data_IF_286740626474
#
_entry.id   IF_286740626474
#
_cell.length_a   1.000
_cell.length_b   1.000
_cell.length_c   1.000
_cell.angle_alpha   90.00
_cell.angle_beta   90.00
_cell.angle_gamma   90.00
#
_symmetry.space_group_name_H-M   'P 1'
#
loop_
_entity.id
_entity.type
_entity.pdbx_description
1 polymer ?
#
# COMPACT_ATOMS: atom_id res chain seq x y z
N UNK A 1 91.37 -21.65 -46.19
CA UNK A 1 91.15 -20.66 -45.16
C UNK A 1 89.23 -20.71 -46.15
N UNK A 2 88.52 -21.23 -45.31
CA UNK A 2 87.41 -21.04 -45.85
C UNK A 2 86.27 -20.87 -44.59
N UNK A 3 85.99 -19.39 -44.35
CA UNK A 3 84.46 -19.17 -43.14
C UNK A 3 83.33 -19.77 -43.54
N UNK A 4 82.68 -20.52 -42.72
CA UNK A 4 81.25 -20.54 -42.63
C UNK A 4 80.45 -19.65 -42.11
N UNK A 5 79.25 -19.24 -42.41
CA UNK A 5 78.41 -18.46 -41.48
C UNK A 5 77.45 -18.68 -40.94
N UNK A 6 77.53 -19.12 -39.69
CA UNK A 6 76.41 -19.77 -39.36
C UNK A 6 75.42 -18.41 -38.82
N UNK A 7 74.12 -19.58 -39.46
CA UNK A 7 73.13 -18.95 -39.42
C UNK A 7 72.38 -18.89 -38.02
N UNK A 8 71.41 -18.00 -37.68
CA UNK A 8 70.72 -17.58 -36.70
C UNK A 8 69.51 -17.58 -36.62
N UNK A 9 68.67 -18.89 -36.16
CA UNK A 9 67.13 -18.56 -36.60
C UNK A 9 66.83 -17.89 -35.07
N UNK A 10 65.74 -17.16 -35.64
CA UNK A 10 65.20 -16.24 -34.49
C UNK A 10 63.88 -16.76 -33.98
N UNK A 11 63.84 -17.11 -33.51
CA UNK A 11 62.31 -17.83 -33.14
C UNK A 11 61.46 -16.37 -32.18
N UNK A 12 60.48 -16.37 -33.34
CA UNK A 12 59.51 -15.08 -32.68
C UNK A 12 58.34 -16.17 -32.10
N UNK A 13 58.39 -15.38 -30.81
CA UNK A 13 57.18 -15.76 -29.70
C UNK A 13 56.24 -14.95 -30.09
N UNK A 14 55.77 -15.52 -30.25
CA UNK A 14 54.12 -14.72 -30.62
C UNK A 14 53.31 -15.14 -28.89
N UNK A 15 53.44 -13.48 -28.79
CA UNK A 15 52.92 -13.27 -27.36
C UNK A 15 51.36 -13.19 -27.56
N UNK A 16 50.45 -14.61 -26.95
CA UNK A 16 48.89 -14.56 -26.98
C UNK A 16 48.73 -13.26 -26.33
N UNK A 17 47.88 -12.17 -27.06
CA UNK A 17 47.03 -11.47 -26.11
C UNK A 17 45.79 -12.03 -25.77
N UNK A 18 46.16 -12.38 -24.32
CA UNK A 18 44.62 -12.51 -23.58
C UNK A 18 43.79 -11.40 -23.50
N UNK A 19 42.98 -12.05 -23.82
CA UNK A 19 41.68 -10.51 -23.87
C UNK A 19 41.43 -10.25 -22.75
N UNK A 20 41.76 -8.98 -21.82
CA UNK A 20 41.36 -8.23 -20.68
C UNK A 20 40.16 -8.34 -20.86
N UNK A 21 38.88 -9.17 -20.35
CA UNK A 21 38.21 -9.03 -19.53
C UNK A 21 37.26 -7.78 -19.56
N UNK A 22 36.23 -6.89 -20.04
CA UNK A 22 35.81 -5.77 -20.24
C UNK A 22 35.41 -5.67 -17.69
N UNK A 23 36.61 -4.60 -17.72
CA UNK A 23 36.50 -4.38 -16.36
C UNK A 23 34.97 -3.79 -16.04
N UNK A 24 34.01 -4.45 -15.29
CA UNK A 24 32.89 -4.57 -15.09
C UNK A 24 32.80 -2.96 -14.06
N UNK A 25 32.65 -1.58 -14.37
CA UNK A 25 32.14 -0.70 -13.82
C UNK A 25 32.06 -0.73 -12.03
N UNK A 26 32.78 -0.40 -11.29
CA UNK A 26 32.55 -0.87 -9.96
C UNK A 26 32.12 0.74 -8.97
N UNK A 27 30.60 -0.21 -9.03
CA UNK A 27 29.62 0.07 -8.41
C UNK A 27 30.26 1.19 -7.46
N UNK A 28 29.82 2.64 -7.97
CA UNK A 28 30.37 3.76 -6.94
C UNK A 28 29.18 3.17 -5.27
N UNK A 29 29.72 3.19 -4.08
CA UNK A 29 29.05 2.96 -3.16
C UNK A 29 28.74 4.45 -2.64
N UNK A 30 27.47 4.35 -2.37
CA UNK A 30 26.67 5.68 -2.46
C UNK A 30 27.41 6.90 -1.06
N UNK A 31 27.70 7.76 -1.52
CA UNK A 31 28.66 8.60 -0.63
C UNK A 31 27.23 9.73 0.04
N UNK A 32 28.07 10.34 1.23
CA UNK A 32 26.91 11.24 2.23
C UNK A 32 26.32 10.96 2.98
N UNK A 33 25.91 11.65 4.21
CA UNK A 33 25.02 11.15 4.90
C UNK A 33 24.16 10.50 4.94
N UNK A 34 23.78 9.30 5.47
CA UNK A 34 22.10 8.52 5.55
C UNK A 34 20.61 9.25 5.65
N UNK A 35 19.64 8.95 4.52
CA UNK A 35 18.64 9.90 4.71
C UNK A 35 17.33 9.52 5.10
N UNK A 36 16.40 10.09 5.21
CA UNK A 36 14.99 9.87 4.67
C UNK A 36 14.30 10.18 4.07
N UNK A 37 15.15 10.79 2.81
CA UNK A 37 14.87 11.62 1.05
C UNK A 37 15.82 10.56 0.45
N UNK A 38 16.07 9.35 0.56
CA UNK A 38 17.08 8.99 -0.49
C UNK A 38 17.30 8.91 -2.16
N UNK A 39 18.10 9.12 -2.44
CA UNK A 39 17.46 9.46 -4.45
C UNK A 39 18.23 7.88 -5.05
N UNK A 40 17.44 7.35 -6.03
CA UNK A 40 17.77 6.26 -6.77
C UNK A 40 17.73 6.33 -8.22
N UNK A 41 18.86 5.87 -9.13
CA UNK A 41 19.29 6.50 -10.48
C UNK A 41 18.45 4.71 -10.84
N UNK A 42 17.62 4.90 -11.70
CA UNK A 42 16.94 3.97 -12.58
C UNK A 42 17.52 3.99 -14.10
N UNK A 43 18.24 3.05 -14.03
CA UNK A 43 19.17 2.90 -15.87
C UNK A 43 18.10 2.04 -16.77
N UNK A 44 17.81 2.34 -17.63
CA UNK A 44 17.06 1.77 -18.68
C UNK A 44 17.36 1.62 -20.30
N UNK A 45 16.65 0.88 -20.88
CA UNK A 45 17.27 0.25 -22.39
C UNK A 45 17.16 1.59 -23.18
N UNK A 46 16.29 2.74 -22.41
CA UNK A 46 16.06 4.17 -22.88
C UNK A 46 16.39 5.71 -22.46
N UNK A 47 17.89 5.31 -21.46
CA UNK A 47 18.20 6.25 -20.66
C UNK A 47 17.78 6.13 -19.49
N UNK A 48 18.45 6.84 -18.76
CA UNK A 48 18.68 6.98 -17.11
C UNK A 48 17.86 8.41 -16.56
N UNK A 49 17.06 8.01 -15.55
CA UNK A 49 16.32 9.07 -14.83
C UNK A 49 16.97 8.97 -13.05
N UNK A 50 16.32 9.97 -12.00
CA UNK A 50 16.84 9.73 -11.03
C UNK A 50 15.36 10.26 -9.92
N UNK A 51 14.61 9.25 -9.34
CA UNK A 51 14.01 9.25 -7.91
C UNK A 51 14.14 9.71 -6.94
N UNK A 52 13.86 11.15 -6.05
CA UNK A 52 13.93 10.83 -4.61
C UNK A 52 12.46 10.27 -4.11
N UNK A 53 12.91 9.60 -3.06
CA UNK A 53 12.10 8.84 -2.64
C UNK A 53 11.60 9.25 -1.08
N UNK A 54 10.49 9.55 -0.60
CA UNK A 54 10.00 9.93 0.85
C UNK A 54 9.97 8.88 1.89
N UNK A 55 10.61 8.45 2.33
CA UNK A 55 10.77 7.72 3.74
C UNK A 55 9.79 8.46 5.20
N UNK A 56 10.24 9.85 5.01
CA UNK A 56 9.34 10.73 6.31
C UNK A 56 7.84 10.45 5.88
N UNK A 57 7.49 10.71 4.86
CA UNK A 57 5.78 10.04 4.08
C UNK A 57 5.56 8.93 4.01
N UNK A 58 6.68 7.80 3.40
CA UNK A 58 6.09 6.25 3.32
C UNK A 58 6.93 5.14 3.87
N UNK A 59 7.34 5.19 5.04
CA UNK A 59 8.73 4.97 5.23
C UNK A 59 8.90 3.35 5.51
N UNK A 60 7.51 2.37 5.82
CA UNK A 60 7.79 1.05 5.02
C UNK A 60 7.82 0.78 3.24
N UNK A 61 6.60 2.12 3.01
CA UNK A 61 7.11 1.06 1.47
C UNK A 61 8.52 1.69 0.82
N UNK A 62 9.19 3.02 1.53
CA UNK A 62 10.64 2.58 1.09
C UNK A 62 11.65 1.99 1.20
N UNK A 63 11.39 1.24 2.66
CA UNK A 63 12.18 0.30 3.30
C UNK A 63 11.81 -0.76 2.36
N UNK A 64 10.70 -1.02 1.87
CA UNK A 64 10.70 -1.82 0.68
C UNK A 64 11.14 -1.81 -0.34
N UNK A 65 10.71 -0.51 -1.01
CA UNK A 65 10.89 -0.59 -2.29
C UNK A 65 13.10 -0.45 -2.39
N UNK A 66 13.50 0.22 -1.10
CA UNK A 66 14.91 -0.23 -0.74
C UNK A 66 15.40 -1.41 -0.89
N UNK A 67 14.91 -2.18 -0.12
CA UNK A 67 15.02 -3.60 -0.15
C UNK A 67 15.40 -4.26 -1.27
N UNK A 68 15.06 -4.12 -2.37
CA UNK A 68 14.69 -4.63 -3.80
C UNK A 68 15.50 -4.16 -4.36
N UNK A 69 15.69 -2.93 -4.11
CA UNK A 69 16.74 -2.19 -4.61
C UNK A 69 18.60 -2.77 -4.33
N UNK A 70 18.81 -3.06 -3.03
CA UNK A 70 19.74 -3.83 -2.34
C UNK A 70 19.94 -5.06 -3.01
N UNK A 71 19.27 -5.97 -2.95
CA UNK A 71 18.85 -6.89 -3.61
C UNK A 71 19.03 -7.45 -4.93
N UNK A 72 19.03 -6.20 -5.59
CA UNK A 72 19.50 -5.92 -7.39
C UNK A 72 17.91 -6.65 -8.15
N UNK A 73 17.28 -7.22 -7.08
CA UNK A 73 15.70 -7.36 -7.71
C UNK A 73 15.12 -7.09 -9.02
N UNK A 74 15.31 -5.48 -9.34
CA UNK A 74 14.66 -4.69 -10.54
C UNK A 74 15.70 -4.96 -11.88
N UNK A 75 17.12 -5.62 -11.68
CA UNK A 75 17.65 -5.60 -12.54
C UNK A 75 17.35 -6.76 -14.04
N UNK A 76 17.47 -6.60 -14.68
CA UNK A 76 16.51 -7.36 -16.12
C UNK A 76 15.25 -7.16 -15.91
N UNK A 77 14.06 -6.72 -15.22
CA UNK A 77 12.70 -6.46 -15.46
C UNK A 77 12.29 -5.42 -16.20
N UNK A 78 11.37 -5.13 -16.59
CA UNK A 78 10.76 -4.37 -17.58
C UNK A 78 9.39 -3.38 -16.97
N UNK A 79 9.35 -2.43 -18.05
CA UNK A 79 8.51 -1.73 -17.97
C UNK A 79 7.19 -2.04 -18.89
N UNK A 80 6.46 -3.45 -18.22
CA UNK A 80 5.77 -4.06 -18.82
C UNK A 80 4.03 -3.49 -19.22
N UNK A 81 3.67 -2.82 -18.58
CA UNK A 81 2.67 -1.97 -18.84
C UNK A 81 3.15 -0.25 -18.90
N UNK A 82 2.43 0.25 -20.41
CA UNK A 82 2.29 1.70 -20.73
C UNK A 82 1.78 1.98 -21.21
N UNK A 83 0.68 3.10 -20.53
CA UNK A 83 -0.16 3.83 -21.24
C UNK A 83 -0.11 5.16 -21.23
N UNK A 84 0.01 6.07 -22.03
CA UNK A 84 0.53 7.01 -22.31
C UNK A 84 0.13 8.00 -21.47
N UNK A 85 -1.45 7.92 -21.23
CA UNK A 85 -2.48 9.24 -21.23
C UNK A 85 -2.59 8.89 -18.85
N UNK A 86 -1.89 7.72 -18.37
CA UNK A 86 -2.11 7.62 -17.37
C UNK A 86 -0.66 7.00 -16.55
N UNK A 87 -0.15 5.70 -16.97
CA UNK A 87 0.97 5.77 -16.45
C UNK A 87 1.85 4.62 -17.12
N UNK A 88 3.29 4.76 -16.60
CA UNK A 88 4.49 3.51 -16.96
C UNK A 88 4.29 2.58 -15.89
N UNK A 89 4.46 1.50 -16.09
CA UNK A 89 4.26 0.47 -14.72
C UNK A 89 5.43 -0.90 -14.86
N UNK A 90 6.37 -0.86 -13.89
CA UNK A 90 7.23 -1.92 -14.33
C UNK A 90 7.95 -2.49 -12.95
N UNK A 91 8.62 -3.10 -13.03
CA UNK A 91 9.59 -3.86 -11.22
C UNK A 91 8.71 -5.42 -11.17
N UNK A 92 7.94 -5.94 -11.65
CA UNK A 92 7.14 -7.17 -11.57
C UNK A 92 7.16 -8.31 -12.63
N UNK A 93 8.09 -7.92 -13.90
CA UNK A 93 8.10 -8.87 -15.34
C UNK A 93 9.34 -9.26 -15.76
N UNK A 94 10.08 -10.07 -16.44
CA UNK A 94 11.16 -10.19 -17.10
C UNK A 94 10.45 -9.84 -18.47
N UNK A 95 11.51 -9.75 -19.88
CA UNK A 95 11.24 -9.19 -20.92
C UNK A 95 10.06 -10.20 -21.71
N UNK A 96 10.23 -11.43 -21.39
CA UNK A 96 9.00 -12.54 -22.13
C UNK A 96 7.90 -12.52 -20.85
N UNK A 97 7.59 -11.45 -20.17
CA UNK A 97 6.44 -11.60 -19.71
C UNK A 97 6.08 -12.31 -18.30
N UNK A 98 7.27 -12.85 -18.28
CA UNK A 98 6.49 -13.85 -17.09
C UNK A 98 6.83 -12.80 -15.42
N UNK A 99 6.05 -13.18 -14.29
CA UNK A 99 6.21 -12.62 -13.27
C UNK A 99 7.49 -13.23 -12.68
N UNK A 100 8.14 -12.15 -12.04
CA UNK A 100 9.43 -12.38 -11.36
C UNK A 100 8.97 -12.45 -9.80
N UNK A 101 8.86 -13.64 -9.37
CA UNK A 101 8.82 -14.39 -8.44
C UNK A 101 9.48 -14.75 -7.31
N UNK A 102 10.94 -14.95 -7.64
CA UNK A 102 11.64 -15.00 -7.03
C UNK A 102 12.46 -13.95 -6.45
N UNK A 103 12.72 -13.72 -5.25
CA UNK A 103 12.92 -12.76 -4.33
C UNK A 103 11.92 -11.71 -3.78
N UNK A 104 10.82 -12.24 -3.97
CA UNK A 104 9.74 -11.60 -3.36
C UNK A 104 9.68 -11.48 -2.03
N UNK A 105 9.28 -10.52 -1.19
CA UNK A 105 8.92 -10.47 0.11
C UNK A 105 7.54 -10.50 0.17
N UNK A 106 7.03 -10.59 1.57
CA UNK A 106 5.86 -10.42 1.57
C UNK A 106 5.56 -8.89 1.67
N UNK A 107 3.99 -8.44 1.48
CA UNK A 107 3.17 -7.76 1.01
C UNK A 107 3.36 -6.73 1.95
N UNK A 108 3.22 -5.47 1.37
CA UNK A 108 3.78 -4.31 2.76
C UNK A 108 1.85 -3.53 3.07
N UNK A 109 2.32 -2.84 4.19
CA UNK A 109 1.36 -2.30 4.55
C UNK A 109 0.67 -1.02 3.68
N UNK A 110 -0.59 -1.50 3.69
CA UNK A 110 -1.09 0.62 2.79
C UNK A 110 -0.39 1.76 3.73
N UNK A 111 0.25 2.95 2.85
CA UNK A 111 0.15 4.11 3.43
C UNK A 111 -0.18 4.75 2.36
N UNK A 112 -1.15 4.98 1.75
CA UNK A 112 -1.71 5.86 0.94
C UNK A 112 -2.29 7.32 1.51
N UNK A 113 -2.75 6.88 3.40
CA UNK A 113 -3.12 7.84 4.02
C UNK A 113 -1.94 9.58 4.05
N UNK A 114 -0.67 9.02 3.84
CA UNK A 114 0.91 9.63 3.73
C UNK A 114 0.61 11.31 3.27
N UNK A 115 -0.65 11.66 2.55
CA UNK A 115 -0.74 13.19 2.46
C UNK A 115 -0.33 13.13 1.03
N UNK A 116 0.34 12.37 0.54
CA UNK A 116 1.00 12.68 -1.18
C UNK A 116 0.14 12.31 -2.12
N UNK A 117 0.55 13.06 -3.50
CA UNK A 117 -0.39 12.73 -4.46
C UNK A 117 -0.29 12.28 -5.65
N UNK A 118 -1.08 11.71 -5.96
CA UNK A 118 -0.61 10.93 -7.98
C UNK A 118 -0.33 11.95 -8.58
N UNK A 119 0.44 12.84 -8.53
CA UNK A 119 0.35 14.10 -9.47
C UNK A 119 1.53 13.72 -10.50
N UNK A 120 1.71 14.16 -11.60
CA UNK A 120 2.72 14.08 -13.12
C UNK A 120 4.04 13.84 -11.76
N UNK A 121 4.56 12.76 -12.72
CA UNK A 121 6.34 12.56 -12.39
C UNK A 121 6.29 11.90 -11.13
N UNK A 122 5.33 11.59 -10.19
CA UNK A 122 5.44 10.99 -8.44
C UNK A 122 5.67 9.39 -9.11
N UNK A 123 6.08 8.33 -8.38
CA UNK A 123 6.02 7.26 -8.21
C UNK A 123 5.29 6.94 -6.89
N UNK A 124 4.52 5.39 -7.35
CA UNK A 124 3.35 5.14 -6.46
C UNK A 124 3.71 3.50 -6.81
N UNK A 125 3.59 2.91 -5.29
CA UNK A 125 3.62 1.42 -4.75
C UNK A 125 2.18 0.89 -6.12
N UNK A 126 2.51 -0.03 -6.55
CA UNK A 126 1.32 -0.89 -7.13
C UNK A 126 0.63 -2.13 -6.42
N UNK A 127 -0.25 -2.44 -6.04
CA UNK A 127 -1.65 -3.31 -5.77
C UNK A 127 -2.66 -3.34 -6.48
N UNK A 128 -3.10 -4.96 -6.59
CA UNK A 128 -3.71 -5.47 -7.12
C UNK A 128 -5.38 -4.89 -6.62
N UNK A 129 -6.00 -4.32 -7.46
CA UNK A 129 -7.33 -3.57 -7.28
C UNK A 129 -8.26 -4.53 -6.16
N UNK A 130 -9.17 -3.42 -5.14
CA UNK A 130 -9.24 -4.26 -4.27
C UNK A 130 -8.84 -4.60 -3.09
N UNK A 131 -7.45 -4.93 -3.14
CA UNK A 131 -6.89 -5.42 -1.84
C UNK A 131 -5.69 -4.66 -1.63
N UNK A 132 -5.87 -3.92 -0.70
CA UNK A 132 -4.95 -2.59 -0.04
C UNK A 132 -3.89 -3.35 0.53
N UNK A 133 -3.67 -4.71 0.65
CA UNK A 133 -2.49 -5.30 1.31
C UNK A 133 -1.30 -6.12 0.94
N UNK A 134 -1.87 -5.71 -0.60
CA UNK A 134 -1.03 -6.60 -1.82
C UNK A 134 0.22 -6.02 -2.61
N UNK A 135 0.53 -4.86 -2.02
CA UNK A 135 1.56 -4.30 -2.40
C UNK A 135 2.90 -5.11 -2.53
N UNK A 136 3.84 -5.44 -3.19
CA UNK A 136 4.95 -6.11 -3.06
C UNK A 136 6.28 -5.36 -4.06
N UNK A 137 6.26 -5.56 -5.37
CA UNK A 137 7.42 -5.52 -5.93
C UNK A 137 7.01 -4.05 -6.77
N UNK A 138 5.69 -4.31 -7.48
CA UNK A 138 5.60 -3.05 -8.44
C UNK A 138 5.55 -1.87 -8.20
N UNK A 139 5.96 -1.08 -8.86
CA UNK A 139 5.81 0.48 -8.85
C UNK A 139 5.38 0.79 -10.45
N UNK A 140 4.72 2.21 -10.65
CA UNK A 140 4.75 2.95 -11.32
C UNK A 140 4.81 4.42 -11.67
N UNK A 141 4.67 5.09 -12.60
CA UNK A 141 5.61 6.91 -12.52
C UNK A 141 4.26 7.01 -13.20
N UNK A 142 3.33 8.11 -12.74
CA UNK A 142 2.09 9.07 -12.98
C UNK A 142 3.09 9.72 -14.24
N UNK A 143 2.37 9.63 -15.41
CA UNK A 143 3.02 10.61 -16.53
C UNK A 143 1.76 11.98 -16.72
N UNK A 144 0.75 11.47 -15.89
CA UNK A 144 -0.12 12.89 -16.20
C UNK A 144 -0.52 12.85 -14.12
N UNK A 145 -1.62 14.40 -13.91
CA UNK A 145 -2.11 14.40 -12.58
C UNK A 145 -3.13 13.29 -12.89
N UNK A 146 -3.21 12.57 -11.78
CA UNK A 146 -4.48 11.53 -11.65
C UNK A 146 -5.09 11.72 -9.59
N UNK A 147 -5.77 12.30 -9.47
CA UNK A 147 -6.40 12.14 -8.52
C UNK A 147 -7.38 11.71 -7.89
N UNK A 148 -7.86 10.91 -9.23
CA UNK A 148 -8.82 9.40 -9.05
C UNK A 148 -7.72 7.91 -8.01
N UNK A 149 -6.39 8.15 -8.30
CA UNK A 149 -5.49 7.30 -7.75
C UNK A 149 -5.36 7.89 -6.27
N UNK A 150 -5.43 9.13 -6.02
CA UNK A 150 -5.25 9.73 -4.99
C UNK A 150 -6.43 8.70 -3.60
N UNK A 151 -6.19 8.78 -2.00
CA UNK A 151 -7.22 8.41 -1.83
C UNK A 151 -8.32 9.15 -1.47
N UNK A 152 -9.69 8.68 -2.41
CA UNK A 152 -10.97 9.62 -2.17
C UNK A 152 -12.14 9.02 -1.11
N UNK A 153 -12.86 9.21 -1.71
CA UNK A 153 -14.16 8.79 -0.42
C UNK A 153 -14.20 6.94 -0.66
N UNK A 154 -13.61 6.48 -1.60
CA UNK A 154 -13.86 5.31 -1.84
C UNK A 154 -12.65 4.23 -1.15
N UNK A 155 -11.66 4.80 -0.59
CA UNK A 155 -9.71 4.15 -0.47
C UNK A 155 -9.16 3.56 -1.21
N UNK A 156 -9.50 3.83 -2.76
CA UNK A 156 -9.11 2.91 -3.72
C UNK A 156 -7.31 3.50 -3.68
N UNK A 157 -6.96 4.79 -3.23
CA UNK A 157 -5.62 5.22 -3.31
C UNK A 157 -4.43 4.18 -3.33
N UNK A 158 -3.42 4.70 -4.43
CA UNK A 158 -2.57 4.65 -4.06
C UNK A 158 -1.29 4.90 -3.54
N UNK A 159 -0.09 4.31 -3.03
CA UNK A 159 0.55 4.51 -2.03
C UNK A 159 1.88 4.87 -2.97
N UNK A 160 1.56 6.75 -3.27
CA UNK A 160 3.19 7.77 -3.37
C UNK A 160 4.14 7.51 -2.67
N UNK A 161 5.50 7.21 -3.20
CA UNK A 161 6.30 7.14 -1.96
C UNK A 161 7.87 7.93 -2.06
N UNK A 162 7.63 8.86 -3.72
CA UNK A 162 9.01 9.85 -4.40
C UNK A 162 8.04 10.02 -5.04
N UNK A 163 9.31 10.73 -6.24
CA UNK A 163 8.79 11.48 -7.31
C UNK A 163 10.42 11.60 -8.11
N UNK A 164 10.32 11.80 -9.37
CA UNK A 164 10.96 11.81 -10.59
C UNK A 164 11.88 12.89 -10.14
N UNK A 165 13.11 13.54 -10.36
CA UNK A 165 13.56 14.60 -10.34
C UNK A 165 14.74 14.92 -11.35
N UNK A 166 15.24 14.05 -11.98
CA UNK A 166 16.27 14.08 -13.19
C UNK A 166 15.54 13.19 -14.20
N UNK A 167 16.48 13.37 -15.26
CA UNK A 167 15.77 12.37 -16.79
C UNK A 167 14.40 12.58 -17.31
N UNK A 168 13.30 13.07 -16.96
CA UNK A 168 12.19 13.84 -17.42
C UNK A 168 11.92 13.15 -18.29
N UNK A 169 12.62 13.27 -19.52
CA UNK A 169 12.78 13.06 -21.09
C UNK A 169 13.05 11.65 -21.40
N UNK A 170 13.63 10.80 -20.26
CA UNK A 170 13.83 9.22 -20.61
C UNK A 170 12.68 8.72 -20.43
N UNK A 171 11.42 9.56 -18.75
CA UNK A 171 10.33 8.73 -18.51
C UNK A 171 9.37 9.00 -19.66
N UNK A 172 9.29 10.30 -20.61
CA UNK A 172 8.58 10.38 -21.81
C UNK A 172 9.13 9.57 -22.48
N UNK A 173 9.96 9.30 -22.96
CA UNK A 173 10.26 8.49 -24.20
C UNK A 173 10.04 7.07 -23.84
N UNK A 174 9.80 6.58 -22.70
CA UNK A 174 9.16 5.22 -21.98
C UNK A 174 7.49 5.47 -22.14
N UNK A 175 7.34 7.04 -21.89
CA UNK A 175 5.62 6.68 -21.94
C UNK A 175 5.25 6.57 -23.92
N UNK A 176 5.94 7.12 -24.63
CA UNK A 176 5.50 7.41 -25.76
C UNK A 176 6.20 6.18 -26.64
N UNK A 177 6.32 4.97 -26.03
CA UNK A 177 6.71 4.36 -27.03
C UNK A 177 5.58 3.01 -28.03
N UNK A 178 5.51 2.46 -28.40
CA UNK A 178 4.58 1.49 -29.54
C UNK A 178 4.49 0.58 -28.03
N UNK A 179 3.08 0.46 -28.41
CA UNK A 179 2.22 -0.48 -27.24
C UNK A 179 1.87 -1.57 -28.12
N UNK A 180 1.97 -3.19 -27.79
CA UNK A 180 0.63 -3.95 -28.43
C UNK A 180 0.22 -4.37 -27.14
N UNK A 181 -0.51 -6.19 -27.81
CA UNK A 181 -0.61 -7.28 -26.64
C UNK A 181 0.68 -8.19 -26.70
N UNK A 182 0.55 -9.07 -25.41
CA UNK A 182 1.38 -9.80 -25.31
C UNK A 182 1.00 -11.33 -25.08
N UNK A 183 1.00 -12.88 -25.68
CA UNK A 183 0.52 -13.89 -24.89
C UNK A 183 0.75 -13.77 -23.54
N UNK A 184 1.61 -14.05 -22.43
CA UNK A 184 2.15 -14.22 -21.31
C UNK A 184 1.41 -12.87 -20.67
N UNK A 185 0.64 -11.73 -21.09
CA UNK A 185 0.63 -11.01 -20.04
C UNK A 185 -1.30 -10.70 -20.36
N UNK A 186 -1.85 -10.95 -19.41
CA UNK A 186 -3.07 -10.64 -19.21
C UNK A 186 -3.85 -9.76 -19.22
N UNK A 187 -3.68 -8.58 -20.08
CA UNK A 187 -4.31 -7.33 -19.81
C UNK A 187 -5.38 -7.11 -20.21
N UNK A 188 -6.12 -7.63 -20.95
CA UNK A 188 -6.83 -8.02 -21.20
C UNK A 188 -7.12 -7.71 -22.69
N UNK A 189 -8.01 -7.46 -23.80
CA UNK A 189 -7.75 -6.55 -25.32
C UNK A 189 -7.00 -5.47 -25.59
N UNK A 190 -6.42 -4.64 -24.56
CA UNK A 190 -6.27 -3.16 -24.65
C UNK A 190 -4.55 -3.57 -25.07
N UNK A 191 -4.01 -2.54 -26.00
CA UNK A 191 -2.39 -2.73 -26.26
C UNK A 191 -1.81 -2.14 -24.97
N UNK A 192 -1.32 -2.41 -24.09
CA UNK A 192 -0.56 -1.45 -23.16
C UNK A 192 1.51 -2.36 -23.08
N UNK A 193 1.69 -3.31 -23.47
CA UNK A 193 2.72 -3.84 -23.61
C UNK A 193 3.69 -3.17 -24.74
N UNK A 194 4.92 -2.41 -23.71
CA UNK A 194 5.55 -2.26 -24.65
C UNK A 194 5.92 -3.33 -26.15
N UNK A 195 6.44 -3.12 -27.41
CA UNK A 195 6.89 -3.59 -28.59
C UNK A 195 7.31 -4.68 -28.56
N UNK A 196 8.73 -3.17 -28.22
CA UNK A 196 10.31 -3.68 -27.87
C UNK A 196 9.86 -3.85 -26.22
N UNK A 197 10.64 -4.74 -25.59
CA UNK A 197 11.00 -4.38 -24.18
C UNK A 197 11.60 -3.29 -23.45
N UNK A 198 11.13 -2.68 -22.66
CA UNK A 198 11.90 -1.58 -22.10
C UNK A 198 11.99 -2.05 -20.85
N UNK A 199 13.49 -2.45 -21.17
CA UNK A 199 14.14 -3.22 -19.53
C UNK A 199 15.01 -1.74 -18.85
N UNK A 200 15.02 -2.72 -17.69
CA UNK A 200 15.67 -1.88 -16.43
C UNK A 200 16.69 -2.24 -16.06
N UNK A 201 17.83 -1.99 -16.38
CA UNK A 201 19.36 -2.48 -16.85
C UNK A 201 19.35 -2.54 -15.16
N UNK A 202 19.38 -1.67 -14.79
CA UNK A 202 19.47 -1.37 -12.84
C UNK A 202 18.67 -0.50 -11.91
N UNK A 203 18.56 -0.61 -10.90
CA UNK A 203 18.66 0.56 -9.79
C UNK A 203 19.06 0.13 -9.14
N UNK A 204 19.60 2.06 -8.62
CA UNK A 204 20.95 1.84 -7.62
C UNK A 204 20.72 3.12 -6.68
N UNK A 205 21.28 2.94 -5.74
CA UNK A 205 21.10 4.12 -4.74
C UNK A 205 21.79 5.19 -5.29
N UNK A 206 21.74 6.89 -4.73
CA UNK A 206 22.88 7.87 -5.15
C UNK A 206 23.47 8.02 -3.51
N UNK A 207 22.56 8.11 -2.70
CA UNK A 207 23.14 8.27 -1.69
C UNK A 207 22.67 7.02 -0.37
N UNK A 208 22.84 6.82 0.67
CA UNK A 208 22.78 5.73 1.66
C UNK A 208 21.29 6.49 2.28
N UNK A 209 20.85 5.36 2.32
CA UNK A 209 19.03 5.31 3.35
C UNK A 209 19.67 5.01 4.82
N UNK A 210 18.65 5.55 5.55
CA UNK A 210 18.70 5.39 6.83
C UNK A 210 17.40 4.67 7.16
N UNK A 211 17.79 3.63 6.72
CA UNK A 211 17.09 2.29 7.29
C UNK A 211 16.28 2.44 8.77
N UNK A 212 17.33 2.57 9.84
CA UNK A 212 17.44 2.51 11.40
C UNK A 212 16.02 3.91 11.29
N UNK A 213 16.16 4.83 11.13
CA UNK A 213 15.40 6.24 10.96
C UNK A 213 13.99 5.63 10.68
N UNK A 214 14.05 5.19 9.34
CA UNK A 214 12.69 4.58 8.81
C UNK A 214 11.77 3.74 9.58
N UNK A 215 12.37 2.77 10.26
CA UNK A 215 11.93 2.31 10.51
C UNK A 215 11.13 2.38 12.53
N UNK A 216 12.11 3.13 12.75
CA UNK A 216 12.11 3.52 13.80
C UNK A 216 10.57 4.78 13.65
N UNK A 217 10.56 5.65 12.59
CA UNK A 217 9.40 6.43 12.06
C UNK A 217 7.89 5.35 11.80
N UNK A 218 8.22 4.29 10.96
CA UNK A 218 7.19 3.63 10.80
C UNK A 218 6.40 3.20 12.49
N UNK A 219 7.41 2.82 13.48
CA UNK A 219 7.17 2.47 14.64
C UNK A 219 6.32 3.59 15.96
N UNK A 220 7.13 4.37 15.06
CA UNK A 220 6.19 5.56 15.84
C UNK A 220 5.15 5.84 15.59
N UNK A 221 4.85 6.13 14.09
CA UNK A 221 3.27 5.99 13.38
C UNK A 221 2.06 5.24 13.94
N UNK A 222 2.92 4.15 13.97
CA UNK A 222 1.84 2.94 14.66
C UNK A 222 1.77 3.00 16.56
N UNK A 223 2.84 3.63 17.07
CA UNK A 223 2.06 3.25 18.37
C UNK A 223 1.55 5.19 18.89
N UNK A 224 2.04 6.09 17.71
CA UNK A 224 0.93 7.47 17.75
C UNK A 224 -0.45 7.14 17.68
N UNK A 225 -0.81 5.95 16.71
CA UNK A 225 -2.23 5.27 16.44
C UNK A 225 -2.91 4.90 17.67
N UNK A 226 -1.92 4.12 18.35
CA UNK A 226 -2.41 3.59 19.38
C UNK A 226 -2.24 4.76 20.94
N UNK A 227 -1.78 5.42 20.55
CA UNK A 227 -1.86 6.70 21.68
C UNK A 227 -3.09 7.09 21.38
N UNK A 228 -3.84 7.51 20.31
CA UNK A 228 -4.95 8.19 20.06
C UNK A 228 -6.24 7.87 20.18
N UNK A 229 -5.95 6.52 20.36
CA UNK A 229 -6.89 5.58 20.53
C UNK A 229 -7.02 5.53 22.31
N UNK A 230 -6.20 5.85 23.09
CA UNK A 230 -5.76 5.67 24.16
C UNK A 230 -6.87 6.90 24.73
N UNK A 231 -6.42 8.26 23.76
CA UNK A 231 -6.62 9.37 24.57
C UNK A 231 -8.58 9.26 24.51
N UNK A 232 -8.69 8.96 23.24
CA UNK A 232 -10.09 9.15 22.91
C UNK A 232 -11.01 8.18 23.85
N UNK A 233 -10.38 7.10 24.42
CA UNK A 233 -10.97 6.26 25.49
C UNK A 233 -10.91 7.02 26.73
N UNK A 234 -9.94 7.49 27.02
CA UNK A 234 -9.77 8.38 28.77
C UNK A 234 -11.28 9.42 28.31
N UNK A 235 -11.20 10.58 27.15
CA UNK A 235 -11.90 11.35 27.18
C UNK A 235 -13.51 10.52 27.22
N UNK A 236 -13.96 9.92 26.71
CA UNK A 236 -14.95 8.71 26.88
C UNK A 236 -15.64 8.20 28.36
N UNK A 237 -14.79 7.82 28.81
CA UNK A 237 -14.56 7.53 30.36
C UNK A 237 -15.04 9.01 30.99
N UNK A 238 -14.49 10.39 31.09
CA UNK A 238 -14.36 10.93 31.31
C UNK A 238 -16.03 12.01 30.89
N UNK A 239 -16.48 11.98 29.91
CA UNK A 239 -17.63 12.38 29.93
C UNK A 239 -18.41 11.53 30.22
N UNK A 240 -18.80 10.28 29.94
CA UNK A 240 -19.41 9.39 30.76
C UNK A 240 -19.60 9.33 32.41
N UNK A 241 -18.04 9.33 33.10
CA UNK A 241 -18.53 9.25 34.47
C UNK A 241 -18.07 7.77 34.39
N UNK A 242 -18.28 6.86 33.32
CA UNK A 242 -17.83 5.09 33.65
C UNK A 242 -16.38 5.34 32.97
N UNK A 243 -16.17 3.58 33.45
CA UNK A 243 -15.00 2.66 33.01
C UNK A 243 -14.90 2.10 31.58
N UNK A 244 -14.15 1.96 30.79
CA UNK A 244 -14.09 1.30 30.01
C UNK A 244 -13.89 -0.08 29.85
N UNK A 245 -15.06 -0.70 29.70
CA UNK A 245 -14.66 -2.35 29.63
C UNK A 245 -14.19 -2.85 28.93
N UNK A 246 -13.14 -3.97 29.02
CA UNK A 246 -12.63 -4.52 27.62
C UNK A 246 -12.92 -6.24 27.96
N UNK A 247 -13.37 -6.95 26.73
CA UNK A 247 -14.06 -8.34 26.92
C UNK A 247 -12.58 -9.42 26.57
N UNK A 248 -12.65 -10.62 26.38
CA UNK A 248 -11.73 -11.13 26.55
C UNK A 248 -11.46 -11.28 24.99
N UNK A 249 -12.12 -10.79 24.14
CA UNK A 249 -12.04 -10.85 22.44
C UNK A 249 -10.73 -9.76 22.04
N UNK A 250 -10.57 -8.30 23.41
CA UNK A 250 -10.19 -7.66 23.19
C UNK A 250 -11.23 -6.06 22.62
N UNK A 251 -12.76 -6.15 22.39
CA UNK A 251 -13.60 -5.29 22.06
C UNK A 251 -13.64 -4.37 23.51
N UNK A 252 -13.56 -3.03 22.78
CA UNK A 252 -14.14 -2.26 24.45
C UNK A 252 -15.08 -1.36 24.43
N UNK A 253 -15.79 -1.24 25.27
CA UNK A 253 -16.72 0.35 25.17
C UNK A 253 -17.24 0.91 26.45
N UNK A 254 -17.69 2.09 26.15
CA UNK A 254 -17.94 2.38 27.54
C UNK A 254 -19.30 3.13 27.36
N UNK A 255 -20.32 3.00 28.32
CA UNK A 255 -21.75 3.32 28.72
C UNK A 255 -21.74 4.50 28.96
N UNK A 256 -22.50 5.33 28.31
CA UNK A 256 -22.89 6.45 28.67
C UNK A 256 -24.70 6.09 29.37
N UNK A 257 -25.79 5.51 28.72
CA UNK A 257 -26.84 5.09 29.47
C UNK A 257 -26.75 3.41 29.77
N UNK A 258 -27.23 2.98 30.68
CA UNK A 258 -27.60 1.76 30.78
C UNK A 258 -29.15 1.79 29.75
N UNK A 259 -29.62 0.67 28.80
CA UNK A 259 -30.82 0.57 28.88
C UNK A 259 -31.37 -0.66 29.74
N UNK A 260 -33.11 -0.68 29.41
CA UNK A 260 -33.34 -1.57 30.90
C UNK A 260 -34.60 -2.44 29.66
N UNK A 261 -34.11 -2.54 28.38
CA UNK A 261 -35.34 -3.57 27.81
C UNK A 261 -34.40 -4.55 27.72
N UNK A 262 -34.89 -5.79 26.27
CA UNK A 262 -33.96 -6.67 26.33
C UNK A 262 -32.53 -7.10 25.28
N UNK A 263 -31.82 -8.06 25.85
CA UNK A 263 -30.47 -7.73 25.26
C UNK A 263 -30.61 -8.10 23.50
N UNK A 264 -30.06 -8.09 22.80
CA UNK A 264 -30.39 -8.72 21.40
C UNK A 264 -29.94 -10.15 21.20
N UNK A 265 -30.37 -10.81 20.98
CA UNK A 265 -29.52 -12.09 20.67
C UNK A 265 -29.03 -12.07 18.86
N UNK A 266 -28.39 -13.50 18.64
CA UNK A 266 -27.27 -13.40 17.83
C UNK A 266 -28.23 -13.11 16.22
N UNK A 267 -29.41 -13.74 16.15
CA UNK A 267 -29.95 -13.90 14.95
C UNK A 267 -31.28 -13.00 14.59
N UNK A 268 -31.78 -11.57 15.89
CA UNK A 268 -32.26 -10.49 15.83
C UNK A 268 -31.38 -9.82 14.86
N UNK A 269 -32.79 -8.50 14.60
CA UNK A 269 -31.93 -7.07 14.22
C UNK A 269 -32.34 -5.90 15.52
N UNK A 270 -31.23 -4.51 14.86
CA UNK A 270 -31.61 -3.92 16.15
C UNK A 270 -31.97 -2.70 15.51
N UNK A 271 -33.08 -1.80 15.74
CA UNK A 271 -32.74 -0.80 15.06
C UNK A 271 -32.36 0.34 16.25
N UNK A 272 -31.22 0.99 15.43
CA UNK A 272 -30.29 2.09 16.09
C UNK A 272 -29.65 3.49 15.55
N UNK A 273 -29.53 4.31 16.32
CA UNK A 273 -28.86 5.39 15.63
C UNK A 273 -27.38 4.99 15.91
N UNK A 274 -26.55 5.16 15.19
CA UNK A 274 -25.14 5.54 15.05
C UNK A 274 -24.26 6.68 14.78
N UNK A 275 -22.64 6.87 15.15
CA UNK A 275 -22.04 7.51 14.07
C UNK A 275 -20.45 6.45 14.48
N UNK A 276 -20.05 6.04 12.88
CA UNK A 276 -18.54 5.38 13.18
C UNK A 276 -18.03 6.65 12.94
N UNK A 277 -16.76 6.60 13.95
CA UNK A 277 -15.98 7.67 13.82
C UNK A 277 -14.58 6.64 13.92
N UNK A 278 -13.19 7.26 13.01
CA UNK A 278 -11.95 6.76 13.27
C UNK A 278 -11.16 7.50 14.79
N UNK A 279 -9.82 7.26 15.15
CA UNK A 279 -9.54 7.78 16.12
C UNK A 279 -9.18 9.18 16.02
N UNK A 280 -9.46 9.89 14.75
CA UNK A 280 -9.08 11.17 14.30
C UNK A 280 -10.09 11.53 14.28
N UNK A 281 -11.40 11.35 14.80
CA UNK A 281 -12.53 11.84 14.97
C UNK A 281 -13.34 11.90 13.23
N UNK A 282 -12.61 11.31 12.04
CA UNK A 282 -13.51 11.87 11.06
C UNK A 282 -14.21 10.48 11.02
N UNK A 283 -15.45 11.49 10.65
CA UNK A 283 -16.74 10.04 10.65
C UNK A 283 -16.24 9.46 9.07
N UNK A 284 -16.67 8.22 8.98
CA UNK A 284 -17.04 6.85 7.75
C UNK A 284 -18.13 6.59 7.82
N UNK A 285 -19.15 6.60 8.73
CA UNK A 285 -19.97 5.89 8.38
C UNK A 285 -21.48 6.33 9.74
N UNK A 286 -22.95 6.77 9.08
CA UNK A 286 -23.78 7.14 10.31
C UNK A 286 -25.23 6.93 9.52
N UNK A 287 -25.83 6.13 10.67
CA UNK A 287 -27.25 6.10 10.57
C UNK A 287 -28.00 7.60 9.60
N UNK A 288 -27.50 8.78 9.88
CA UNK A 288 -27.81 10.25 9.54
C UNK A 288 -27.63 10.18 7.62
N UNK A 289 -26.83 9.32 7.25
CA UNK A 289 -25.87 9.46 6.16
C UNK A 289 -27.01 8.66 5.07
N UNK A 290 -27.02 7.19 5.66
CA UNK A 290 -28.06 5.87 5.23
C UNK A 290 -29.19 6.07 4.91
N UNK A 291 -30.21 6.80 6.09
CA UNK A 291 -31.31 7.00 5.84
C UNK A 291 -32.02 7.98 6.23
N UNK A 292 -31.60 9.22 7.10
CA UNK A 292 -32.15 10.38 7.11
C UNK A 292 -32.75 10.22 8.71
N UNK A 293 -31.95 8.70 9.25
CA UNK A 293 -32.89 8.71 10.89
C UNK A 293 -32.79 7.24 11.24
N UNK A 294 -32.90 6.43 12.67
CA UNK A 294 -32.69 5.08 12.77
C UNK A 294 -32.53 3.90 11.40
N UNK A 295 -31.52 2.94 11.73
CA UNK A 295 -31.34 2.11 10.89
C UNK A 295 -31.73 0.68 11.36
N UNK A 296 -32.10 -0.11 10.77
CA UNK A 296 -32.44 -1.68 11.51
C UNK A 296 -31.11 -2.27 11.04
N UNK A 297 -30.51 -2.92 11.50
CA UNK A 297 -29.09 -3.60 11.30
C UNK A 297 -29.51 -5.19 12.09
N UNK A 298 -29.29 -6.58 10.65
CA UNK A 298 -29.28 -7.47 11.04
C UNK A 298 -27.86 -7.84 12.01
N UNK A 299 -27.86 -8.31 13.05
CA UNK A 299 -26.55 -8.84 13.87
C UNK A 299 -25.68 -10.17 13.12
N UNK A 300 -26.50 -10.75 12.55
CA UNK A 300 -25.79 -11.97 11.58
C UNK A 300 -24.93 -11.28 10.62
N UNK A 301 -25.20 -10.40 10.17
CA UNK A 301 -24.62 -9.75 8.90
C UNK A 301 -23.23 -8.62 9.63
N UNK A 302 -23.37 -7.92 10.46
CA UNK A 302 -23.15 -7.21 11.23
C UNK A 302 -21.52 -7.47 11.21
N UNK A 303 -20.04 -6.71 11.18
CA UNK A 303 -18.77 -7.18 12.08
C UNK A 303 -18.84 -7.58 13.00
N UNK A 304 -17.68 -8.46 13.39
CA UNK A 304 -17.33 -8.97 14.93
C UNK A 304 -17.67 -8.31 16.01
N UNK A 305 -16.89 -7.18 16.06
CA UNK A 305 -17.13 -6.26 17.28
C UNK A 305 -18.74 -5.61 17.28
N UNK A 306 -19.09 -5.13 16.31
CA UNK A 306 -20.63 -4.46 16.58
C UNK A 306 -21.57 -5.52 17.06
N UNK A 307 -21.44 -6.61 16.75
CA UNK A 307 -22.20 -7.73 17.22
C UNK A 307 -22.08 -8.47 18.72
N UNK A 308 -20.96 -8.15 18.76
CA UNK A 308 -20.57 -8.74 20.20
C UNK A 308 -21.36 -7.27 21.26
N UNK A 309 -20.48 -6.01 21.30
CA UNK A 309 -20.58 -5.05 21.74
C UNK A 309 -22.12 -4.63 21.79
N UNK A 310 -23.40 -4.91 20.74
CA UNK A 310 -24.64 -4.80 20.80
C UNK A 310 -25.04 -6.18 22.08
N UNK A 311 -24.48 -7.31 21.48
CA UNK A 311 -25.07 -8.23 22.36
C UNK A 311 -25.43 -8.12 23.90
N UNK A 312 -24.15 -7.16 24.45
CA UNK A 312 -23.91 -6.93 25.80
C UNK A 312 -24.65 -5.68 25.86
N UNK A 313 -25.62 -4.77 25.34
CA UNK A 313 -26.46 -3.54 25.63
C UNK A 313 -27.93 -4.31 25.47
N UNK A 314 -28.60 -3.62 26.51
CA UNK A 314 -30.03 -3.32 26.75
C UNK A 314 -30.65 -2.34 25.74
N UNK A 315 -31.76 -2.31 25.20
CA UNK A 315 -32.95 -1.52 24.44
C UNK A 315 -32.22 -0.23 25.24
N UNK A 316 -32.62 0.67 24.85
CA UNK A 316 -32.59 2.02 25.59
C UNK A 316 -31.65 2.45 25.35
N UNK A 317 -30.42 1.69 26.20
CA UNK A 317 -29.06 2.26 26.24
C UNK A 317 -28.46 2.88 25.15
N UNK A 318 -27.03 3.30 25.61
CA UNK A 318 -26.29 4.26 24.46
C UNK A 318 -25.01 4.13 25.26
N UNK A 319 -24.18 3.78 23.92
CA UNK A 319 -22.56 3.38 24.40
C UNK A 319 -21.75 3.42 23.31
N UNK A 320 -20.73 3.99 23.23
CA UNK A 320 -19.35 3.93 22.71
C UNK A 320 -18.91 2.65 22.52
N UNK A 321 -18.65 1.99 21.19
CA UNK A 321 -18.25 0.56 21.18
C UNK A 321 -17.00 0.96 20.13
N UNK A 322 -15.96 0.53 20.59
CA UNK A 322 -14.33 0.68 20.39
C UNK A 322 -14.09 -0.82 20.00
N UNK A 323 -13.66 -0.70 18.42
CA UNK A 323 -14.02 -1.85 17.66
C UNK A 323 -12.49 -2.33 17.53
N UNK A 324 -11.34 -3.16 18.03
CA UNK A 324 -9.67 -3.17 17.39
C UNK A 324 -10.26 -3.63 15.79
N UNK A 325 -9.21 -3.65 14.83
CA UNK A 325 -8.81 -4.21 13.94
C UNK A 325 -9.43 -5.56 13.54
N UNK A 326 -9.12 -6.53 13.97
CA UNK A 326 -9.41 -7.74 13.52
C UNK A 326 -10.88 -8.37 14.04
N UNK A 327 -11.38 -7.57 14.75
CA UNK A 327 -12.92 -7.07 15.24
C UNK A 327 -13.80 -6.56 14.08
N UNK A 328 -13.13 -5.54 13.59
CA UNK A 328 -13.47 -4.94 12.46
C UNK A 328 -13.34 -5.11 10.92
N UNK A 329 -12.46 -4.38 10.52
CA UNK A 329 -12.55 -4.59 9.01
C UNK A 329 -10.63 -5.04 8.54
N UNK A 330 -10.30 -5.55 9.58
CA UNK A 330 -8.39 -5.81 9.83
C UNK A 330 -7.17 -4.94 8.57
N UNK A 331 -6.86 -5.98 8.38
CA UNK A 331 -5.44 -5.12 7.66
C UNK A 331 -6.14 -4.65 6.29
N UNK A 332 -7.73 -5.14 5.68
CA UNK A 332 -7.89 -4.76 4.33
C UNK A 332 -8.52 -3.32 4.43
N UNK A 333 -9.43 -3.22 5.74
CA UNK A 333 -10.05 -1.85 6.10
C UNK A 333 -10.99 -1.70 5.02
N UNK A 334 -11.88 -0.47 5.30
CA UNK A 334 -13.02 -0.43 3.43
C UNK A 334 -12.20 0.73 3.05
N UNK A 335 -12.26 0.30 1.47
CA UNK A 335 -11.36 1.32 0.59
C UNK A 335 -11.83 3.00 1.05
N UNK A 336 -11.37 3.77 0.74
CA UNK A 336 -11.61 5.25 1.16
C UNK A 336 -12.88 5.50 2.29
N UNK A 337 -13.32 4.74 3.44
CA UNK A 337 -13.73 5.12 4.30
C UNK A 337 -13.03 4.68 5.50
N UNK A 338 -12.14 3.45 5.34
CA UNK A 338 -11.82 2.85 6.92
C UNK A 338 -10.10 2.70 6.18
N UNK A 339 -9.04 3.39 6.90
CA UNK A 339 -7.62 2.42 6.56
C UNK A 339 -7.57 1.19 7.69
N UNK A 340 -6.38 0.47 6.95
CA UNK A 340 -5.97 -0.87 7.21
C UNK A 340 -5.31 -0.54 8.53
N UNK A 341 -5.88 -1.50 9.77
CA UNK A 341 -5.48 -1.87 10.75
C UNK A 341 -6.05 -0.54 11.90
N UNK A 342 -6.95 0.01 11.28
CA UNK A 342 -7.82 1.15 11.90
C UNK A 342 -8.60 0.14 12.85
N UNK A 343 -8.74 1.01 13.89
CA UNK A 343 -9.43 0.87 15.31
C UNK A 343 -10.64 1.60 15.16
N UNK A 344 -11.98 1.66 15.15
CA UNK A 344 -13.71 1.75 14.51
C UNK A 344 -14.05 2.33 16.57
N UNK A 345 -14.80 3.69 16.46
CA UNK A 345 -15.60 4.08 17.22
C UNK A 345 -17.01 4.34 16.54
N UNK A 346 -17.90 3.67 17.46
CA UNK A 346 -18.89 3.72 17.06
C UNK A 346 -20.22 3.88 18.49
N UNK A 347 -20.05 5.42 18.32
CA UNK A 347 -21.46 5.79 18.95
C UNK A 347 -22.82 5.57 18.35
N UNK A 348 -23.28 4.33 19.11
CA UNK A 348 -24.61 3.95 19.41
C UNK A 348 -25.54 4.28 20.68
N UNK A 349 -26.86 4.88 19.84
CA UNK A 349 -27.81 4.51 20.92
C UNK A 349 -29.23 3.26 20.40
N UNK A 350 -28.84 2.61 20.87
CA UNK A 350 -30.00 0.55 20.38
C UNK A 350 -31.69 1.47 21.05
N UNK A 351 -32.22 1.56 19.98
CA UNK A 351 -33.65 2.06 20.07
C UNK A 351 -34.65 0.57 20.96
N UNK A 352 -34.39 -0.37 19.60
CA UNK A 352 -35.34 -1.59 19.57
C UNK A 352 -34.44 -2.42 19.57
N UNK A 353 -34.76 -3.94 19.60
CA UNK A 353 -34.31 -5.10 19.49
C UNK A 353 -35.92 -5.87 18.77
N UNK A 354 -35.46 -5.86 17.54
CA UNK A 354 -36.22 -6.75 16.76
C UNK A 354 -36.62 -8.10 16.41
N UNK A 355 -37.83 -8.97 15.47
CA UNK A 355 -37.67 -10.77 15.73
C UNK A 355 -36.38 -10.53 14.18
N UNK A 356 -35.95 -11.83 14.16
CA UNK A 356 -35.26 -12.14 13.20
C UNK A 356 -36.08 -11.50 11.61
N UNK A 357 -34.73 -10.66 10.78
CA UNK A 357 -35.43 -10.40 9.16
C UNK A 357 -35.55 -12.16 8.50
N UNK A 358 -36.59 -12.44 7.83
CA UNK A 358 -36.80 -13.34 7.10
C UNK A 358 -35.66 -13.33 5.81
N UNK A 359 -35.08 -14.58 5.81
CA UNK A 359 -34.08 -14.49 4.21
C UNK A 359 -34.77 -14.16 2.91
N UNK A 360 -35.92 -14.43 3.30
CA UNK A 360 -36.69 -14.21 1.44
C UNK A 360 -36.84 -12.09 1.27
N UNK A 361 -36.24 -11.72 2.47
CA UNK A 361 -36.30 -10.19 2.36
C UNK A 361 -35.51 -9.09 1.46
N UNK A 362 -34.45 -9.93 1.79
CA UNK A 362 -32.88 -9.46 1.30
C UNK A 362 -32.54 -9.48 0.06
N UNK A 363 -33.69 -10.40 -1.23
CA UNK A 363 -33.60 -10.42 -2.32
C UNK A 363 -33.93 -9.36 -3.72
N UNK A 364 -34.76 -8.10 -2.76
CA UNK A 364 -35.40 -7.39 -3.52
C UNK A 364 -34.72 -5.44 -3.55
N UNK A 365 -33.69 -5.73 -2.90
CA UNK A 365 -32.95 -4.49 -2.34
C UNK A 365 -31.45 -4.32 -3.26
N UNK A 366 -30.99 -5.70 -4.30
CA UNK A 366 -30.03 -5.60 -5.48
C UNK A 366 -30.34 -5.72 -6.21
N UNK A 367 -31.47 -5.31 -7.41
CA UNK A 367 -32.49 -5.42 -8.74
C UNK A 367 -32.55 -4.06 -9.00
#
# INVERSE_FOLDING_TARGET
MKLSPFIVVLALAVCGCEGRKPVEPVESVPSGPATLRPSVKISTTLGDFVVSLDAENAPGTVTNFMNYVDDKFYDGTVFHRVVAKSVIQGGGYTPDMVEKKAGQRPAIADESYNGLRNDRWTIAMYRVPGNLTSAQTQFFINVVDHPNLDRIRDGSGYTVFGRVVEGIETVERIRDVRVGTHPNYAAGKNPVVPVEPVVIRSIRALNPFDRKAAVALEESMKQFRNDRVGLVVKRLESESGAKAVTTESGLRYVDFREGKGAFPLVHEAVEMNYVGTLPDGREFDSSQEQAEGPVTLNLETAIKGLREGLQTMREGGKRTIIVPPDLGYGAGGIPGKIPPNSTLFFDIELLSVKPAIPKQEIKSLND
#
